data_IF_983375174659
#
_entry.id   IF_983375174659
#
_cell.length_a   1.000
_cell.length_b   1.000
_cell.length_c   1.000
_cell.angle_alpha   90.00
_cell.angle_beta   90.00
_cell.angle_gamma   90.00
#
_symmetry.space_group_name_H-M   'P 1'
#
loop_
_entity.id
_entity.type
_entity.pdbx_description
1 polymer ?
#
# COMPACT_ATOMS: atom_id res chain seq x y z
N UNK A 1 26.32 -28.59 -3.88
CA UNK A 1 25.18 -26.95 -4.41
C UNK A 1 24.97 -26.63 -2.70
N UNK A 2 24.78 -24.92 -3.07
CA UNK A 2 24.52 -24.38 -1.62
C UNK A 2 23.18 -24.08 -2.06
N UNK A 3 22.27 -24.81 -1.63
CA UNK A 3 20.61 -24.41 -0.98
C UNK A 3 20.61 -23.33 -0.25
N UNK A 4 20.89 -22.16 -1.01
CA UNK A 4 20.63 -20.88 -0.12
C UNK A 4 19.46 -21.48 -0.14
N UNK A 5 18.85 -21.91 1.64
CA UNK A 5 17.85 -21.43 2.34
C UNK A 5 17.19 -20.16 1.89
N UNK A 6 16.09 -19.25 1.11
CA UNK A 6 15.98 -18.32 1.53
C UNK A 6 15.52 -18.17 2.71
N UNK A 7 16.01 -17.26 3.51
CA UNK A 7 16.03 -17.01 4.82
C UNK A 7 14.81 -16.07 4.62
N UNK A 8 13.63 -16.35 4.53
CA UNK A 8 12.91 -15.67 5.02
C UNK A 8 12.47 -15.46 6.40
N UNK A 9 12.97 -14.25 7.10
CA UNK A 9 12.49 -14.43 8.29
C UNK A 9 11.17 -13.66 8.89
N UNK A 10 10.73 -14.09 9.93
CA UNK A 10 9.41 -13.69 10.53
C UNK A 10 9.03 -11.74 10.56
N UNK A 11 10.37 -11.48 10.34
CA UNK A 11 10.31 -10.19 10.20
C UNK A 11 9.66 -9.44 8.95
N UNK A 12 10.34 -10.50 7.87
CA UNK A 12 9.54 -9.67 6.36
C UNK A 12 8.30 -10.27 5.98
N UNK A 13 7.61 -10.92 6.75
CA UNK A 13 6.34 -11.73 6.50
C UNK A 13 5.43 -10.44 7.49
N UNK A 14 6.25 -9.91 8.99
CA UNK A 14 5.61 -8.86 9.38
C UNK A 14 5.60 -7.69 8.65
N UNK A 15 6.30 -7.10 7.94
CA UNK A 15 6.50 -6.05 6.68
C UNK A 15 5.73 -5.93 5.84
N UNK A 16 5.75 -7.04 5.20
CA UNK A 16 4.36 -7.49 4.03
C UNK A 16 3.18 -7.37 4.24
N UNK A 17 2.79 -7.92 5.54
CA UNK A 17 1.85 -7.46 6.42
C UNK A 17 1.40 -6.07 6.55
N UNK A 18 1.87 -5.22 7.48
CA UNK A 18 2.12 -4.46 7.76
C UNK A 18 2.13 -3.36 6.04
N UNK A 19 2.77 -3.47 5.30
CA UNK A 19 2.28 -3.07 3.72
C UNK A 19 0.82 -2.96 3.31
N UNK A 20 0.23 -4.81 3.92
CA UNK A 20 -0.61 -5.22 3.06
C UNK A 20 -2.07 -3.90 3.84
N UNK A 21 -1.52 -3.88 5.13
CA UNK A 21 -2.63 -3.41 5.93
C UNK A 21 -2.85 -1.78 5.68
N UNK A 22 -1.37 -1.01 5.53
CA UNK A 22 -0.94 0.28 4.85
C UNK A 22 -1.69 1.05 3.53
N UNK A 23 -1.60 -0.34 2.72
CA UNK A 23 -2.47 -0.85 1.44
C UNK A 23 -4.29 -0.12 1.64
N UNK A 24 -4.77 -0.96 2.77
CA UNK A 24 -6.06 -1.33 2.96
C UNK A 24 -6.68 0.16 3.33
N UNK A 25 -5.64 0.48 4.01
CA UNK A 25 -5.94 1.99 4.75
C UNK A 25 -6.17 3.23 3.29
N UNK A 26 -5.10 3.11 2.51
CA UNK A 26 -5.09 3.90 1.64
C UNK A 26 -6.45 3.61 0.70
N UNK A 27 -6.74 2.38 0.57
CA UNK A 27 -8.06 2.08 -0.42
C UNK A 27 -9.24 2.50 0.33
N UNK A 28 -8.94 2.48 1.44
CA UNK A 28 -10.41 2.95 2.53
C UNK A 28 -11.01 4.53 1.91
N UNK A 29 -9.84 4.59 2.23
CA UNK A 29 -9.83 6.96 1.85
C UNK A 29 -10.51 6.79 0.48
N UNK A 30 -9.53 6.42 -0.44
CA UNK A 30 -10.34 6.16 -1.82
C UNK A 30 -11.16 5.89 -1.99
N UNK A 31 -11.54 5.14 -1.26
CA UNK A 31 -13.34 4.41 -1.56
C UNK A 31 -14.39 5.68 -1.26
N UNK A 32 -13.80 5.93 -0.22
CA UNK A 32 -14.92 7.29 0.42
C UNK A 32 -14.80 8.87 -0.29
N UNK A 33 -13.57 9.04 -1.04
CA UNK A 33 -13.57 9.89 -1.98
C UNK A 33 -14.51 9.52 -3.60
N UNK A 34 -14.18 7.95 -3.48
CA UNK A 34 -15.21 7.44 -4.71
C UNK A 34 -16.66 7.67 -4.36
N UNK A 35 -17.23 8.01 -3.07
CA UNK A 35 -18.39 7.95 -2.48
C UNK A 35 -18.91 9.73 -2.18
N UNK A 36 -17.97 10.03 -2.04
CA UNK A 36 -17.98 11.89 -2.53
C UNK A 36 -18.46 11.88 -3.70
N UNK A 37 -17.69 11.48 -4.91
CA UNK A 37 -18.10 11.73 -6.01
C UNK A 37 -16.72 12.01 -7.17
N UNK A 38 -15.65 11.84 -6.00
CA UNK A 38 -14.30 12.26 -7.37
C UNK A 38 -14.04 11.30 -7.84
N UNK A 39 -14.40 10.89 -9.58
CA UNK A 39 -14.04 10.31 -10.62
C UNK A 39 -13.11 9.58 -10.78
N UNK A 40 -11.55 10.72 -10.18
CA UNK A 40 -10.50 10.11 -10.30
C UNK A 40 -9.96 9.23 -9.24
N UNK A 41 -10.65 9.05 -7.77
CA UNK A 41 -10.40 8.22 -6.93
C UNK A 41 -10.74 7.03 -7.14
N UNK A 42 -11.44 6.22 -8.23
CA UNK A 42 -11.81 4.98 -8.74
C UNK A 42 -10.78 4.41 -9.47
N UNK A 43 -9.78 5.19 -10.35
CA UNK A 43 -8.92 5.12 -11.11
C UNK A 43 -7.73 4.73 -10.18
N UNK A 44 -7.66 5.42 -9.39
CA UNK A 44 -6.50 5.83 -8.38
C UNK A 44 -6.77 4.24 -7.40
N UNK A 45 -8.13 4.18 -7.28
CA UNK A 45 -8.26 3.17 -6.00
C UNK A 45 -7.88 1.64 -6.76
N UNK A 46 -8.27 1.49 -8.48
CA UNK A 46 -7.52 0.48 -9.28
C UNK A 46 -5.98 0.27 -9.01
N UNK A 47 -5.48 1.68 -9.52
CA UNK A 47 -3.87 1.41 -9.67
C UNK A 47 -3.41 1.14 -8.15
N UNK A 48 -3.72 1.53 -7.07
CA UNK A 48 -3.03 1.18 -5.62
C UNK A 48 -3.37 -0.45 -5.46
N UNK A 49 -4.74 -1.12 -5.81
CA UNK A 49 -5.13 -2.77 -6.07
C UNK A 49 -3.84 -3.17 -6.87
N UNK A 50 -3.66 -2.82 -7.85
CA UNK A 50 -2.72 -3.48 -9.05
C UNK A 50 -1.55 -3.59 -8.70
N UNK A 51 -1.13 -1.87 -8.24
CA UNK A 51 0.59 -1.84 -7.40
C UNK A 51 0.90 -3.20 -6.16
N UNK A 52 -0.46 -3.28 -5.34
CA UNK A 52 -0.16 -4.13 -4.21
C UNK A 52 0.12 -5.58 -4.64
N UNK A 53 -0.88 -5.75 -5.76
CA UNK A 53 -0.96 -7.23 -5.96
C UNK A 53 0.68 -7.55 -6.67
N UNK A 54 0.95 -6.84 -7.08
CA UNK A 54 2.46 -6.97 -8.29
C UNK A 54 3.69 -6.83 -7.40
N UNK A 55 3.77 -6.31 -5.97
CA UNK A 55 4.79 -6.45 -5.09
C UNK A 55 4.85 -8.02 -4.54
N UNK A 56 6.30 -8.41 -5.26
CA UNK A 56 7.06 -9.75 -4.53
C UNK A 56 7.16 -9.36 -3.34
N UNK A 57 6.58 -10.02 -1.91
CA UNK A 57 6.34 -10.05 -0.90
C UNK A 57 7.83 -10.46 -0.18
N UNK A 58 8.55 -11.83 -1.08
CA UNK A 58 10.19 -12.33 -0.60
C UNK A 58 11.16 -10.60 -1.07
N UNK A 59 10.99 -9.97 -1.74
CA UNK A 59 11.61 -8.79 -1.70
C UNK A 59 11.11 -8.08 -0.77
N UNK A 60 12.13 -7.90 0.05
CA UNK A 60 12.00 -7.01 1.06
C UNK A 60 12.14 -5.64 1.04
N UNK A 61 13.14 -5.30 -0.02
CA UNK A 61 13.49 -3.54 -0.49
C UNK A 61 12.54 -3.56 -1.24
N UNK A 62 11.57 -4.11 -2.20
CA UNK A 62 9.93 -3.54 -3.08
C UNK A 62 8.96 -3.67 -1.85
N UNK A 63 8.98 -4.47 -1.01
CA UNK A 63 7.85 -4.41 0.25
C UNK A 63 8.30 -2.82 1.09
N UNK A 64 9.86 -2.80 1.31
CA UNK A 64 10.08 -1.28 2.07
C UNK A 64 9.49 -0.29 1.50
N UNK A 65 9.84 -0.11 0.26
CA UNK A 65 9.80 0.82 -1.71
C UNK A 65 8.67 1.05 -1.06
N UNK A 66 7.18 0.16 -1.26
CA UNK A 66 6.17 0.34 -2.03
C UNK A 66 5.55 0.79 -0.68
N UNK A 67 5.28 0.36 0.85
CA UNK A 67 5.38 1.21 1.98
C UNK A 67 5.47 2.35 2.07
N UNK A 68 6.40 2.69 1.65
CA UNK A 68 7.31 4.15 1.87
C UNK A 68 6.21 4.93 1.12
N UNK A 69 5.44 4.28 -0.36
CA UNK A 69 5.03 5.20 -1.13
C UNK A 69 3.59 5.26 -0.51
N UNK A 70 3.27 4.22 0.12
CA UNK A 70 1.78 4.34 0.25
C UNK A 70 1.47 5.22 1.37
N UNK A 71 2.75 5.33 2.51
CA UNK A 71 2.40 5.95 3.69
C UNK A 71 2.80 7.81 3.32
N UNK A 72 3.08 7.84 2.30
CA UNK A 72 3.21 9.36 1.54
C UNK A 72 1.74 9.41 1.11
N UNK A 73 1.25 9.09 0.48
CA UNK A 73 -0.17 8.64 -0.44
C UNK A 73 -0.93 8.85 1.01
N UNK A 74 -0.94 8.08 2.06
CA UNK A 74 -1.67 8.04 2.85
C UNK A 74 -2.06 9.20 3.60
N UNK A 75 -0.74 10.16 4.10
CA UNK A 75 -0.90 11.40 4.82
C UNK A 75 -1.50 12.79 3.74
N UNK A 76 -1.21 12.30 2.66
CA UNK A 76 -1.46 13.19 1.48
C UNK A 76 -3.35 13.41 1.76
N UNK A 77 -3.73 12.07 1.50
CA UNK A 77 -5.28 11.56 1.57
C UNK A 77 -5.55 12.14 3.18
N UNK A 78 -5.06 11.96 4.15
CA UNK A 78 -5.46 12.55 5.53
C UNK A 78 -5.21 13.64 5.41
N UNK A 79 -4.56 14.79 4.65
CA UNK A 79 -4.54 16.21 4.83
C UNK A 79 -5.55 16.55 4.27
N UNK A 80 -5.58 16.35 2.59
CA UNK A 80 -6.93 16.42 1.90
C UNK A 80 -7.95 16.63 2.59
N UNK A 81 -8.18 15.60 3.44
CA UNK A 81 -9.47 15.10 4.14
C UNK A 81 -9.60 16.37 5.56
N UNK A 82 -8.98 16.69 5.94
CA UNK A 82 -8.73 17.79 7.08
C UNK A 82 -8.92 19.01 5.91
N UNK A 83 -7.88 19.58 5.43
CA UNK A 83 -8.33 20.74 4.43
C UNK A 83 -10.24 21.03 3.56
N UNK A 84 -10.75 19.88 3.78
CA UNK A 84 -12.03 19.31 3.23
C UNK A 84 -13.01 19.74 3.67
N UNK A 85 -12.83 19.79 5.24
CA UNK A 85 -13.32 19.78 6.79
C UNK A 85 -13.54 21.26 7.42
#
# INVERSE_FOLDING_TARGET
>A
MVVEQSTWHVNDVVAYDLMRELSNSVQAHLLELVRQGDPSAADRLSEIRRATLAVDGYDRAAVDAYAQQLQQRDTELARSAADAS
#
